data_IF_856239109003
#
_entry.id   IF_856239109003
#
_cell.length_a   1.000
_cell.length_b   1.000
_cell.length_c   1.000
_cell.angle_alpha   90.00
_cell.angle_beta   90.00
_cell.angle_gamma   90.00
#
_symmetry.space_group_name_H-M   'P 1'
#
loop_
_entity.id
_entity.type
_entity.pdbx_description
1 polymer ?
#
# COMPACT_ATOMS: atom_id res chain seq x y z
N UNK A 1 24.27 17.95 -69.20
CA UNK A 1 22.68 17.28 -69.52
C UNK A 1 22.35 15.85 -69.20
N UNK A 2 22.19 15.21 -67.90
CA UNK A 2 21.04 13.87 -67.43
C UNK A 2 21.06 14.33 -66.46
N UNK A 3 19.70 13.61 -66.56
CA UNK A 3 18.52 13.39 -64.68
C UNK A 3 18.78 12.65 -64.79
N UNK A 4 18.48 12.21 -63.35
CA UNK A 4 18.86 11.30 -61.75
C UNK A 4 17.48 10.77 -62.05
N UNK A 5 17.99 9.37 -61.68
CA UNK A 5 16.41 8.18 -61.60
C UNK A 5 16.97 7.84 -59.75
N UNK A 6 15.57 8.29 -58.70
CA UNK A 6 14.78 7.76 -58.17
C UNK A 6 15.59 7.07 -56.65
N UNK A 7 15.39 7.41 -55.86
CA UNK A 7 14.91 7.19 -54.35
C UNK A 7 14.38 5.79 -54.28
N UNK A 8 15.02 5.14 -53.55
CA UNK A 8 14.24 3.34 -52.83
C UNK A 8 14.64 3.86 -51.40
N UNK A 9 13.88 4.14 -50.51
CA UNK A 9 12.96 4.18 -49.28
C UNK A 9 13.16 2.86 -48.81
N UNK A 10 14.51 2.67 -47.68
CA UNK A 10 14.58 1.50 -46.60
C UNK A 10 14.96 2.20 -45.56
N UNK A 11 13.44 2.14 -44.94
CA UNK A 11 13.12 2.70 -43.66
C UNK A 11 13.90 1.56 -42.78
N UNK A 12 14.82 1.44 -42.09
CA UNK A 12 14.92 0.50 -40.99
C UNK A 12 15.17 1.24 -39.41
N UNK A 13 13.58 0.31 -39.49
CA UNK A 13 13.51 0.72 -37.84
C UNK A 13 14.78 0.24 -37.05
N UNK A 14 15.41 0.89 -36.49
CA UNK A 14 16.66 0.03 -35.41
C UNK A 14 16.06 -0.08 -34.44
N UNK A 15 15.19 -1.17 -33.73
CA UNK A 15 14.99 -1.50 -32.52
C UNK A 15 15.47 -1.38 -31.49
N UNK A 16 14.78 -0.48 -30.43
CA UNK A 16 14.91 0.34 -29.18
C UNK A 16 15.42 -1.30 -28.26
N UNK A 17 16.97 -1.09 -27.36
CA UNK A 17 17.24 -2.64 -26.35
C UNK A 17 15.96 -2.65 -25.67
N UNK A 18 15.20 -3.41 -25.40
CA UNK A 18 14.62 -4.46 -24.24
C UNK A 18 14.94 -4.07 -23.27
N UNK A 19 14.65 -3.01 -21.79
CA UNK A 19 15.29 -3.24 -20.83
C UNK A 19 15.30 -4.34 -20.26
N UNK A 20 16.33 -5.35 -19.40
CA UNK A 20 15.54 -6.80 -18.95
C UNK A 20 14.40 -6.44 -18.12
N UNK A 21 13.84 -7.18 -17.18
CA UNK A 21 12.70 -6.81 -16.98
C UNK A 21 13.25 -7.42 -15.15
N UNK A 22 13.13 -6.42 -14.25
CA UNK A 22 13.25 -6.60 -13.05
C UNK A 22 12.80 -7.71 -12.57
N UNK A 23 13.79 -8.64 -12.24
CA UNK A 23 13.40 -9.72 -11.52
C UNK A 23 12.86 -9.42 -10.02
N UNK A 24 11.65 -9.07 -9.70
CA UNK A 24 11.16 -8.74 -8.33
C UNK A 24 11.67 -10.07 -7.14
N UNK A 25 12.73 -9.75 -6.69
CA UNK A 25 12.73 -10.54 -5.58
C UNK A 25 11.98 -10.63 -4.11
N UNK A 26 11.31 -11.27 -3.94
CA UNK A 26 10.10 -11.99 -2.76
C UNK A 26 10.62 -11.11 -1.87
N UNK A 27 9.57 -10.48 -0.81
CA UNK A 27 10.05 -9.94 -0.09
C UNK A 27 10.41 -10.81 1.00
N UNK A 28 11.35 -11.09 1.88
CA UNK A 28 11.86 -11.85 2.91
C UNK A 28 11.16 -11.46 4.20
N UNK A 29 10.88 -12.90 4.80
CA UNK A 29 9.92 -13.45 5.89
C UNK A 29 10.86 -12.63 7.52
N UNK A 30 12.32 -12.80 7.15
CA UNK A 30 12.73 -12.76 8.59
C UNK A 30 13.10 -11.55 9.11
N UNK A 31 12.52 -11.45 10.28
CA UNK A 31 13.03 -10.23 10.77
C UNK A 31 14.62 -9.53 10.50
N UNK A 32 14.90 -8.02 10.41
CA UNK A 32 16.17 -7.63 10.59
C UNK A 32 17.08 -7.94 8.92
N UNK A 33 16.36 -9.19 8.06
CA UNK A 33 17.45 -8.90 7.01
C UNK A 33 16.35 -8.56 6.15
N UNK A 34 17.53 -7.68 5.57
CA UNK A 34 16.48 -7.07 3.91
C UNK A 34 15.85 -6.33 3.38
N UNK A 35 15.18 -5.80 2.88
CA UNK A 35 14.01 -4.39 2.48
C UNK A 35 12.77 -5.28 2.38
N UNK A 36 11.97 -4.49 2.48
CA UNK A 36 10.43 -5.26 3.21
C UNK A 36 9.40 -4.35 2.49
N UNK A 37 8.42 -4.66 1.30
CA UNK A 37 7.43 -3.64 0.12
C UNK A 37 6.27 -3.38 1.40
N UNK A 38 6.15 -2.04 1.32
CA UNK A 38 4.46 -1.46 2.26
C UNK A 38 3.60 -2.46 2.43
N UNK A 39 3.09 -2.88 0.89
CA UNK A 39 2.43 -4.11 1.40
C UNK A 39 2.39 -5.38 1.68
N UNK A 40 3.39 -5.94 1.82
CA UNK A 40 3.98 -7.17 2.68
C UNK A 40 4.48 -6.58 3.69
N UNK A 41 5.01 -5.33 4.52
CA UNK A 41 4.54 -4.84 5.82
C UNK A 41 3.36 -4.90 6.38
N UNK A 42 2.60 -4.62 5.92
CA UNK A 42 1.36 -4.97 6.82
C UNK A 42 0.73 -6.08 6.62
N UNK A 43 0.66 -6.72 5.49
CA UNK A 43 0.10 -8.17 5.39
C UNK A 43 0.55 -9.33 6.37
N UNK A 44 2.52 -8.82 6.44
CA UNK A 44 3.17 -9.73 7.32
C UNK A 44 2.89 -9.28 8.56
N UNK A 45 2.82 -8.07 9.10
CA UNK A 45 2.13 -7.65 10.68
C UNK A 45 0.96 -8.59 11.13
N UNK A 46 0.10 -8.65 10.29
CA UNK A 46 -1.44 -8.89 10.47
C UNK A 46 -1.21 -10.84 10.57
N UNK A 47 -0.48 -11.47 9.46
CA UNK A 47 -0.31 -12.78 9.74
C UNK A 47 0.05 -12.96 11.39
N UNK A 48 1.48 -12.28 11.30
CA UNK A 48 2.19 -12.53 12.78
C UNK A 48 1.49 -12.40 13.81
N UNK A 49 0.56 -10.99 14.04
CA UNK A 49 -0.36 -10.76 14.79
C UNK A 49 -1.80 -11.92 15.17
N UNK A 50 -1.20 -13.37 14.15
CA UNK A 50 -2.35 -14.07 14.32
C UNK A 50 -3.54 -14.05 13.43
N UNK A 51 -3.79 -12.84 12.66
CA UNK A 51 -4.76 -13.22 11.56
C UNK A 51 -4.97 -13.70 10.97
N UNK A 52 -5.43 -14.39 9.93
CA UNK A 52 -5.39 -15.37 8.34
C UNK A 52 -5.54 -14.23 7.21
N UNK A 53 -4.30 -14.10 6.89
CA UNK A 53 -4.30 -13.34 5.80
C UNK A 53 -3.47 -13.78 4.16
N UNK A 54 -4.20 -13.88 3.19
CA UNK A 54 -3.83 -14.09 2.02
C UNK A 54 -2.34 -13.09 1.49
N UNK A 55 -1.13 -13.71 2.91
CA UNK A 55 0.00 -12.28 2.34
C UNK A 55 0.59 -11.33 1.47
N UNK A 56 0.48 -12.50 0.13
CA UNK A 56 0.90 -12.52 -0.58
C UNK A 56 0.10 -11.59 -1.72
N UNK A 57 -1.23 -12.15 -1.69
CA UNK A 57 -2.67 -11.46 -2.51
C UNK A 57 -3.11 -10.25 -2.29
N UNK A 58 -3.11 -10.01 -0.56
CA UNK A 58 -3.05 -9.01 -0.14
C UNK A 58 -2.44 -7.99 -0.26
N UNK A 59 -0.72 -8.06 -0.18
CA UNK A 59 0.62 -7.17 0.17
C UNK A 59 -0.05 -7.11 -1.75
N UNK A 60 -0.17 -7.11 -2.75
CA UNK A 60 0.21 -7.04 -4.09
C UNK A 60 -0.87 -6.05 -4.74
N UNK A 61 -2.18 -5.46 -3.74
CA UNK A 61 -3.33 -4.77 -3.82
C UNK A 61 -2.51 -3.64 -3.95
N UNK A 62 -3.48 -2.37 -4.41
CA UNK A 62 -3.27 -1.41 -4.48
C UNK A 62 -4.07 -0.96 -2.85
N UNK A 63 -3.23 -0.05 -2.42
CA UNK A 63 -3.17 0.65 -1.08
C UNK A 63 -4.78 1.05 -0.82
N UNK A 64 -5.42 1.57 -1.38
CA UNK A 64 -6.94 1.86 -1.19
C UNK A 64 -7.73 0.49 -1.22
N UNK A 65 -7.18 -0.63 -1.84
CA UNK A 65 -7.85 -2.00 -1.37
C UNK A 65 -7.65 -2.36 -0.29
N UNK A 66 -6.49 -2.50 0.23
CA UNK A 66 -6.12 -2.93 1.29
C UNK A 66 -6.75 -2.27 2.52
N UNK A 67 -7.02 -0.92 2.15
CA UNK A 67 -7.96 -0.25 3.41
C UNK A 67 -9.26 -0.57 3.31
N UNK A 68 -9.96 -0.95 2.11
CA UNK A 68 -11.24 -1.54 1.82
C UNK A 68 -11.46 -2.87 2.40
N UNK A 69 -10.18 -3.78 2.00
CA UNK A 69 -10.30 -5.31 2.71
C UNK A 69 -10.42 -4.92 4.00
N UNK A 70 -9.41 -4.08 4.76
CA UNK A 70 -9.18 -4.28 6.63
C UNK A 70 -10.31 -3.62 7.41
N UNK A 71 -11.00 -2.31 6.73
CA UNK A 71 -11.61 -1.55 7.20
C UNK A 71 -13.55 -1.47 7.32
N UNK A 72 -14.23 -1.74 7.39
CA UNK A 72 -15.54 -1.25 6.92
C UNK A 72 -15.86 -0.34 6.87
N UNK A 73 -16.96 -0.18 5.97
CA UNK A 73 -17.19 1.29 4.81
C UNK A 73 -17.06 2.39 5.49
N UNK A 74 -18.15 2.47 6.67
CA UNK A 74 -18.22 3.18 7.17
C UNK A 74 -17.05 4.06 8.53
N UNK A 75 -16.05 3.17 8.86
CA UNK A 75 -14.66 3.58 9.44
C UNK A 75 -13.80 3.72 8.09
N UNK A 76 -14.18 3.96 6.92
CA UNK A 76 -13.06 4.66 5.98
C UNK A 76 -13.64 6.08 5.71
N UNK A 77 -12.43 7.19 5.72
CA UNK A 77 -12.11 7.82 5.33
C UNK A 77 -11.21 8.96 4.42
N UNK A 78 -11.36 9.44 3.05
CA UNK A 78 -11.27 9.41 1.72
C UNK A 78 -10.60 11.54 1.87
N UNK A 79 -9.42 11.69 1.07
CA UNK A 79 -9.01 12.71 1.30
C UNK A 79 -8.02 13.06 0.33
N UNK A 80 -8.90 14.07 -0.57
CA UNK A 80 -8.66 14.31 -1.65
C UNK A 80 -7.22 15.65 -1.57
N UNK A 81 -6.41 16.10 -1.96
CA UNK A 81 -5.28 16.95 -1.88
C UNK A 81 -5.50 17.69 -0.89
N UNK A 82 -5.92 17.40 0.64
CA UNK A 82 -5.93 17.80 2.19
C UNK A 82 -4.27 17.68 2.55
N UNK A 83 -4.20 18.96 3.15
CA UNK A 83 -3.12 19.31 4.08
C UNK A 83 -2.84 17.91 5.19
N UNK A 84 -1.64 16.99 5.32
CA UNK A 84 -1.44 16.19 6.32
C UNK A 84 -2.36 16.41 7.74
N UNK A 85 -2.24 17.56 8.63
CA UNK A 85 -2.97 17.68 9.23
C UNK A 85 -4.28 17.59 9.66
N UNK A 86 -4.76 17.81 8.54
CA UNK A 86 -6.49 17.90 8.45
C UNK A 86 -7.12 16.49 8.23
N UNK A 87 -6.21 15.63 7.72
CA UNK A 87 -5.96 13.96 8.00
C UNK A 87 -5.98 13.30 9.05
N UNK A 88 -4.78 13.53 9.66
CA UNK A 88 -4.74 13.55 11.39
C UNK A 88 -6.17 14.12 12.04
N UNK A 89 -6.58 15.09 11.86
CA UNK A 89 -7.77 15.98 12.81
C UNK A 89 -8.66 14.58 12.35
N UNK A 90 -9.27 13.97 11.95
CA UNK A 90 -9.84 12.98 11.25
C UNK A 90 -9.80 11.85 12.36
N UNK A 91 -8.56 11.12 11.89
CA UNK A 91 -8.05 9.98 13.10
C UNK A 91 -7.92 10.62 14.59
N UNK A 92 -7.29 11.56 15.25
CA UNK A 92 -8.14 11.92 16.16
C UNK A 92 -9.43 11.96 16.36
N UNK A 93 -10.17 12.83 16.17
CA UNK A 93 -11.77 12.48 16.08
C UNK A 93 -12.11 11.25 16.09
N UNK A 94 -11.71 10.29 15.16
CA UNK A 94 -12.46 9.12 15.31
C UNK A 94 -11.60 7.90 16.91
N UNK A 95 -10.38 8.94 17.65
CA UNK A 95 -10.40 8.41 18.98
C UNK A 95 -8.94 7.28 18.55
N UNK A 96 -8.69 6.71 19.97
CA UNK A 96 -7.22 6.02 20.31
C UNK A 96 -7.64 4.84 19.22
N UNK A 97 -6.30 4.16 18.78
CA UNK A 97 -6.44 2.78 18.03
C UNK A 97 -5.45 3.00 16.71
N UNK A 98 -5.81 1.67 16.39
CA UNK A 98 -4.91 1.39 15.28
C UNK A 98 -5.89 1.47 13.74
N UNK A 99 -5.24 2.06 12.63
CA UNK A 99 -5.97 2.69 11.42
C UNK A 99 -4.94 2.08 10.36
N UNK A 100 -5.14 1.44 9.25
CA UNK A 100 -4.97 1.54 8.07
C UNK A 100 -4.61 2.92 7.18
N UNK A 101 -3.34 3.26 6.38
CA UNK A 101 -3.78 4.24 5.30
C UNK A 101 -3.08 3.85 4.51
N UNK A 102 -3.31 3.90 3.45
CA UNK A 102 -3.00 4.00 1.96
C UNK A 102 -2.98 5.10 1.29
N UNK A 103 -1.94 5.32 0.44
CA UNK A 103 -1.41 6.94 0.04
C UNK A 103 -1.71 6.46 -1.30
N UNK A 104 -1.13 7.66 -2.68
CA UNK A 104 -0.99 7.28 -3.99
C UNK A 104 0.25 6.22 -4.47
N UNK A 105 1.05 6.34 -3.42
CA UNK A 105 2.58 5.12 -3.88
C UNK A 105 2.69 4.40 -2.67
N UNK A 106 2.05 4.46 -1.95
CA UNK A 106 2.24 3.82 -0.27
C UNK A 106 1.37 3.25 0.38
N UNK A 107 1.22 2.66 1.42
CA UNK A 107 0.85 1.72 2.32
C UNK A 107 1.18 1.85 3.62
N UNK A 108 0.79 1.98 5.12
CA UNK A 108 0.87 1.52 6.32
C UNK A 108 -0.13 1.95 7.30
N UNK A 109 0.71 1.55 8.50
CA UNK A 109 -0.46 1.64 9.97
C UNK A 109 -0.40 3.31 10.12
N UNK A 110 -1.74 3.97 10.94
CA UNK A 110 -1.71 4.75 11.72
C UNK A 110 -1.63 4.63 13.37
N UNK A 111 -1.27 4.82 14.31
CA UNK A 111 -1.29 4.40 15.79
C UNK A 111 -1.42 6.02 16.57
N UNK A 112 -2.96 5.85 16.94
CA UNK A 112 -3.44 6.76 17.87
C UNK A 112 -3.45 6.27 18.92
N UNK A 113 -2.06 6.83 19.51
CA UNK A 113 -2.47 6.86 21.26
C UNK A 113 -2.83 8.08 21.84
N UNK A 114 -3.88 8.83 21.43
CA UNK A 114 -4.40 10.01 21.88
C UNK A 114 -3.54 10.71 22.44
N UNK A 115 -1.67 10.56 22.74
CA UNK A 115 -1.39 12.15 22.49
C UNK A 115 -0.86 12.25 21.16
N UNK A 116 -0.48 11.24 19.96
CA UNK A 116 0.05 11.64 18.66
C UNK A 116 -0.01 10.74 18.07
N UNK A 117 -0.41 11.01 16.28
CA UNK A 117 -0.34 9.72 15.33
C UNK A 117 1.13 9.81 14.86
N UNK A 118 1.09 8.22 15.27
CA UNK A 118 2.21 7.44 14.70
C UNK A 118 1.92 6.81 13.17
N UNK A 119 3.16 7.42 12.32
CA UNK A 119 2.97 6.76 11.06
C UNK A 119 3.68 5.31 10.81
N UNK A 120 3.44 4.49 10.92
CA UNK A 120 4.34 2.89 11.12
C UNK A 120 4.04 1.76 9.52
N UNK A 121 5.24 2.47 8.90
CA UNK A 121 5.65 2.06 7.72
C UNK A 121 7.17 0.87 7.07
N UNK A 122 6.98 0.58 6.22
CA UNK A 122 8.34 0.12 5.61
C UNK A 122 8.79 1.31 5.07
N UNK A 123 9.68 2.01 4.97
CA UNK A 123 10.92 3.16 4.75
C UNK A 123 11.37 2.07 3.24
N UNK A 124 10.87 3.32 2.68
CA UNK A 124 11.56 3.04 0.59
C UNK A 124 12.74 4.13 0.86
N UNK A 125 12.46 5.35 1.67
CA UNK A 125 13.37 6.63 1.30
C UNK A 125 14.67 6.69 2.25
N UNK A 126 14.70 5.80 2.91
CA UNK A 126 16.03 5.26 3.92
C UNK A 126 16.28 4.01 4.25
N UNK A 127 17.18 3.20 3.76
CA UNK A 127 17.59 1.74 4.32
C UNK A 127 16.23 1.34 4.78
N UNK A 128 16.03 0.26 3.81
CA UNK A 128 14.65 -0.51 3.60
C UNK A 128 13.96 -1.05 5.12
N UNK A 129 13.72 -0.50 5.87
CA UNK A 129 13.28 -0.67 7.59
C UNK A 129 12.71 -0.49 7.91
N UNK A 130 11.35 -1.10 8.95
CA UNK A 130 10.08 -0.56 9.60
C UNK A 130 10.59 0.64 10.45
N UNK A 131 10.00 1.37 10.42
CA UNK A 131 9.82 2.86 11.03
C UNK A 131 8.88 2.87 11.52
N UNK A 132 8.21 3.78 12.86
CA UNK A 132 7.45 4.24 13.43
C UNK A 132 8.05 6.09 13.64
N UNK A 133 7.04 7.05 12.73
CA UNK A 133 7.55 8.38 13.03
C UNK A 133 6.19 8.83 13.08
N UNK A 134 6.59 10.31 13.49
CA UNK A 134 5.47 11.57 13.63
C UNK A 134 4.74 11.24 12.71
N UNK A 135 2.91 11.20 12.26
CA UNK A 135 3.07 10.79 11.29
C UNK A 135 2.67 12.34 10.62
N UNK A 136 2.33 13.90 11.57
CA UNK A 136 2.78 15.12 11.21
C UNK A 136 3.44 15.46 10.03
N UNK A 137 4.67 15.62 10.73
CA UNK A 137 5.87 15.38 10.05
C UNK A 137 6.34 14.28 9.21
N UNK A 138 5.82 13.06 9.02
CA UNK A 138 6.75 12.08 7.93
C UNK A 138 6.42 12.39 6.74
N UNK A 139 8.06 12.25 5.92
CA UNK A 139 8.13 12.60 4.11
C UNK A 139 6.80 11.07 3.60
N UNK A 140 6.46 10.33 4.48
CA UNK A 140 6.09 9.02 3.82
C UNK A 140 4.54 9.59 4.17
N UNK A 141 3.85 10.67 4.39
CA UNK A 141 2.85 11.31 4.65
C UNK A 141 2.60 12.40 3.32
N UNK A 142 3.26 12.84 3.08
CA UNK A 142 3.01 13.71 1.76
C UNK A 142 2.26 12.67 0.55
N UNK A 143 1.14 12.84 -0.21
CA UNK A 143 0.36 12.16 -0.92
C UNK A 143 -0.83 13.69 -1.29
N UNK A 144 -1.17 13.08 -2.56
CA UNK A 144 -2.33 13.71 -2.89
C UNK A 144 -3.94 13.02 -2.32
N UNK A 145 -4.28 11.91 -2.29
CA UNK A 145 -4.40 10.80 -1.64
C UNK A 145 -4.47 10.29 -0.50
N UNK A 146 -5.47 10.57 0.29
CA UNK A 146 -5.34 9.36 1.68
C UNK A 146 -6.71 8.75 1.76
N UNK A 147 -6.35 7.58 2.23
CA UNK A 147 -7.59 6.40 2.46
C UNK A 147 -6.98 5.94 3.64
N UNK A 148 -7.64 6.66 5.07
CA UNK A 148 -7.38 5.80 6.14
C UNK A 148 -9.15 4.93 6.70
N UNK A 149 -8.57 4.06 7.12
CA UNK A 149 -9.44 2.24 7.86
C UNK A 149 -9.24 2.15 8.90
N UNK A 150 -10.11 2.43 10.25
CA UNK A 150 -9.95 2.11 11.45
C UNK A 150 -10.27 0.33 11.52
N UNK A 151 -9.20 0.26 12.34
CA UNK A 151 -9.06 -1.33 12.11
C UNK A 151 -9.44 -1.67 13.77
N UNK A 152 -9.55 -3.52 13.71
CA UNK A 152 -9.59 -4.54 14.75
C UNK A 152 -11.35 -3.68 15.13
N UNK A 153 -12.40 -3.22 14.39
CA UNK A 153 -13.73 -3.10 14.35
C UNK A 153 -14.12 -4.52 14.09
N UNK A 154 -15.53 -4.84 14.86
CA UNK A 154 -15.89 -6.03 14.57
C UNK A 154 -15.80 -7.26 13.87
N UNK A 155 -15.83 -6.76 12.57
CA UNK A 155 -15.22 -7.29 11.64
C UNK A 155 -14.40 -8.09 11.40
N UNK A 156 -13.37 -7.19 11.70
CA UNK A 156 -11.81 -7.97 11.91
C UNK A 156 -11.85 -9.10 12.73
N UNK A 157 -12.39 -8.33 14.02
CA UNK A 157 -12.38 -9.28 15.41
C UNK A 157 -13.09 -10.29 15.03
N UNK A 158 -13.99 -10.58 14.64
CA UNK A 158 -15.15 -11.72 14.60
C UNK A 158 -14.71 -12.69 13.73
N UNK A 159 -14.15 -12.51 12.60
CA UNK A 159 -13.02 -13.12 11.83
C UNK A 159 -11.54 -13.75 12.08
N UNK A 160 -10.81 -12.98 13.26
CA UNK A 160 -9.81 -13.28 13.71
C UNK A 160 -10.22 -14.66 14.76
N UNK A 161 -11.30 -14.14 15.71
CA UNK A 161 -11.96 -15.67 16.94
C UNK A 161 -12.35 -16.85 16.11
N UNK A 162 -13.16 -16.41 14.75
CA UNK A 162 -13.28 -17.45 14.01
C UNK A 162 -12.84 -18.60 13.39
N UNK A 163 -11.44 -17.93 13.58
CA UNK A 163 -10.45 -18.17 12.65
C UNK A 163 -10.62 -18.27 11.05
N UNK A 164 -11.65 -17.01 10.37
CA UNK A 164 -11.79 -16.58 9.15
C UNK A 164 -10.78 -16.26 8.54
N UNK A 165 -10.43 -16.60 7.00
CA UNK A 165 -9.71 -15.49 6.52
C UNK A 165 -10.24 -14.47 6.19
N UNK A 166 -9.15 -13.21 6.30
CA UNK A 166 -9.17 -11.93 6.01
C UNK A 166 -9.36 -11.48 4.35
N UNK A 167 -10.44 -11.37 4.36
CA UNK A 167 -10.83 -11.21 2.50
C UNK A 167 -9.78 -9.56 2.01
N UNK A 168 -9.57 -10.34 1.11
CA UNK A 168 -8.99 -9.16 -0.32
C UNK A 168 -9.97 -8.79 -1.14
N UNK A 169 -9.68 -7.44 -1.10
CA UNK A 169 -10.71 -6.21 -1.76
C UNK A 169 -10.87 -6.84 -3.41
N UNK A 170 -11.77 -7.35 -3.94
CA UNK A 170 -12.04 -7.80 -5.49
C UNK A 170 -12.77 -6.14 -6.00
N UNK A 171 -12.63 -5.42 -7.02
CA UNK A 171 -12.98 -5.03 -7.88
C UNK A 171 -14.24 -5.69 -8.51
N UNK A 172 -15.34 -4.59 -8.85
CA UNK A 172 -16.36 -5.24 -9.82
C UNK A 172 -15.85 -6.12 -10.77
N UNK A 173 -15.96 -7.05 -11.58
CA UNK A 173 -15.59 -7.59 -12.86
C UNK A 173 -14.52 -8.30 -12.01
N UNK A 174 -13.35 -8.52 -11.72
CA UNK A 174 -12.68 -9.32 -11.34
C UNK A 174 -12.85 -10.60 -10.63
N UNK A 175 -12.80 -12.14 -11.04
CA UNK A 175 -12.90 -13.22 -10.67
C UNK A 175 -11.81 -13.64 -9.33
N UNK A 176 -11.66 -14.18 -8.34
CA UNK A 176 -10.97 -14.36 -7.31
C UNK A 176 -9.95 -15.58 -7.99
N UNK A 177 -8.51 -15.10 -8.51
CA UNK A 177 -7.81 -16.18 -8.59
C UNK A 177 -7.43 -17.15 -7.77
N UNK A 178 -7.77 -18.54 -8.08
CA UNK A 178 -7.58 -19.28 -7.05
C UNK A 178 -5.97 -19.89 -6.98
#
# INVERSE_FOLDING_TARGET
>A
MRIPPNFLTATTSAAAPTRPRATATAPRQTPRTGSIACGYFVSTVLRDAGFRVERTQMAQQRAEYIVKALAPPKKIWRFRNRPVSGVLDSVRRAGEGLYVVGLDYHVGFLWNDSARVWMCHASYLREATVVCEDALTSPAMVSRYHVVGKLLENRMMDAWLEGQVLPVFIPSGQEPTD
#
